data_IF_577284024933
#
_entry.id   IF_577284024933
#
_cell.length_a   1.000
_cell.length_b   1.000
_cell.length_c   1.000
_cell.angle_alpha   90.00
_cell.angle_beta   90.00
_cell.angle_gamma   90.00
#
_symmetry.space_group_name_H-M   'P 1'
#
loop_
_entity.id
_entity.type
_entity.pdbx_description
1 polymer ?
#
# COMPACT_ATOMS: atom_id res chain seq x y z
N UNK A 1 -33.59 20.90 0.40
CA UNK A 1 -32.18 20.31 -0.63
C UNK A 1 -32.20 19.06 -0.36
N UNK A 2 -31.79 18.45 -1.60
CA UNK A 2 -31.01 17.40 -1.61
C UNK A 2 -30.22 17.10 -0.99
N UNK A 3 -29.76 16.04 0.06
CA UNK A 3 -28.36 15.46 0.76
C UNK A 3 -28.32 15.04 -0.59
N UNK A 4 -26.91 15.56 -1.06
CA UNK A 4 -26.16 14.46 -1.98
C UNK A 4 -25.58 13.86 -1.71
N UNK A 5 -25.44 12.33 -1.94
CA UNK A 5 -25.02 11.33 -1.74
C UNK A 5 -23.41 11.31 -1.39
N UNK A 6 -22.64 10.80 -0.38
CA UNK A 6 -21.40 11.53 -0.21
C UNK A 6 -20.52 10.36 -1.43
N UNK A 7 -21.04 9.36 -1.90
CA UNK A 7 -20.27 8.52 -2.36
C UNK A 7 -20.63 9.08 -3.80
N UNK A 8 -21.51 9.50 -4.28
CA UNK A 8 -22.24 9.92 -5.73
C UNK A 8 -21.05 11.01 -6.05
N UNK A 9 -20.85 11.83 -4.86
CA UNK A 9 -20.24 13.43 -5.16
C UNK A 9 -18.94 12.81 -5.33
N UNK A 10 -18.19 11.90 -4.72
CA UNK A 10 -16.76 11.41 -4.80
C UNK A 10 -16.87 10.64 -6.11
N UNK A 11 -17.52 9.63 -6.54
CA UNK A 11 -17.58 8.82 -7.79
C UNK A 11 -17.82 10.10 -9.02
N UNK A 12 -18.56 11.29 -8.90
CA UNK A 12 -18.66 12.87 -9.85
C UNK A 12 -17.25 12.79 -10.04
N UNK A 13 -16.90 13.27 -8.39
CA UNK A 13 -15.08 13.86 -8.96
C UNK A 13 -14.44 12.92 -9.20
N UNK A 14 -14.26 11.34 -9.26
CA UNK A 14 -13.42 10.70 -9.90
C UNK A 14 -13.57 10.95 -11.01
N UNK A 15 -14.96 10.41 -11.47
CA UNK A 15 -15.19 10.95 -13.26
C UNK A 15 -15.10 11.79 -13.72
N UNK A 16 -15.04 12.95 -13.14
CA UNK A 16 -14.90 14.35 -13.43
C UNK A 16 -13.40 14.27 -13.33
N UNK A 17 -12.36 14.20 -12.16
CA UNK A 17 -10.84 14.48 -12.68
C UNK A 17 -10.34 13.45 -14.16
N UNK A 18 -10.87 11.86 -13.92
CA UNK A 18 -10.81 10.90 -14.50
C UNK A 18 -11.18 11.46 -16.22
N UNK A 19 -11.86 12.02 -16.38
CA UNK A 19 -12.15 12.42 -17.67
C UNK A 19 -11.64 13.56 -18.53
N UNK A 20 -10.27 13.56 -17.97
CA UNK A 20 -9.30 14.57 -18.39
C UNK A 20 -8.39 13.58 -18.78
N UNK A 21 -8.45 12.35 -18.84
CA UNK A 21 -7.46 11.00 -19.37
C UNK A 21 -7.80 11.15 -20.75
N UNK A 22 -7.16 11.64 -21.64
CA UNK A 22 -7.68 10.95 -23.08
C UNK A 22 -7.75 9.71 -23.07
N UNK A 23 -8.71 9.60 -23.71
CA UNK A 23 -9.48 7.79 -23.94
C UNK A 23 -10.03 7.16 -22.75
N UNK A 24 -10.72 8.38 -21.45
CA UNK A 24 -10.84 7.58 -20.24
C UNK A 24 -12.10 6.59 -20.91
N UNK A 25 -13.35 6.56 -21.84
CA UNK A 25 -14.33 5.77 -21.85
C UNK A 25 -13.64 4.14 -21.90
N UNK A 26 -12.19 3.79 -22.35
CA UNK A 26 -11.50 2.65 -22.68
C UNK A 26 -11.54 2.29 -20.79
N UNK A 27 -11.77 3.06 -20.08
CA UNK A 27 -11.56 2.62 -18.46
C UNK A 27 -12.67 2.36 -18.31
N UNK A 28 -13.45 2.14 -19.40
CA UNK A 28 -15.54 2.09 -19.09
C UNK A 28 -16.19 0.89 -19.57
N UNK A 29 -15.51 0.69 -21.20
CA UNK A 29 -16.32 0.15 -22.47
C UNK A 29 -15.08 -1.07 -22.58
N UNK A 30 -13.67 -1.13 -21.79
CA UNK A 30 -13.02 -2.06 -22.35
C UNK A 30 -13.39 -3.18 -20.69
N UNK A 31 -13.29 -4.25 -21.18
CA UNK A 31 -13.24 -5.13 -19.98
C UNK A 31 -12.14 -5.30 -18.77
N UNK A 32 -10.81 -5.01 -19.37
CA UNK A 32 -9.94 -4.84 -18.66
C UNK A 32 -9.36 -3.45 -17.68
N UNK A 33 -9.83 -2.64 -19.22
CA UNK A 33 -9.62 -1.15 -18.59
C UNK A 33 -10.43 -1.03 -17.32
N UNK A 34 -11.95 -1.76 -17.59
CA UNK A 34 -12.79 -1.78 -16.21
C UNK A 34 -12.04 -2.30 -15.17
N UNK A 35 -11.51 -3.58 -15.46
CA UNK A 35 -10.89 -4.46 -13.88
C UNK A 35 -10.12 -3.51 -13.47
N UNK A 36 -8.73 -2.75 -14.67
CA UNK A 36 -7.80 -2.14 -13.66
C UNK A 36 -8.27 -0.58 -12.92
N UNK A 37 -9.48 0.11 -13.52
CA UNK A 37 -10.00 1.48 -13.01
C UNK A 37 -10.53 0.83 -11.55
N UNK A 38 -11.55 -0.30 -11.77
CA UNK A 38 -11.56 -0.81 -10.36
C UNK A 38 -10.58 -1.05 -9.24
N UNK A 39 -9.67 -1.89 -9.73
CA UNK A 39 -8.59 -2.26 -8.72
C UNK A 39 -8.10 -0.85 -8.50
N UNK A 40 -7.91 -0.17 -8.83
CA UNK A 40 -7.35 1.42 -8.49
C UNK A 40 -8.78 1.91 -6.87
N UNK A 41 -9.44 2.00 -7.80
CA UNK A 41 -10.40 2.80 -7.04
C UNK A 41 -10.98 2.00 -5.92
N UNK A 42 -10.99 0.41 -5.92
CA UNK A 42 -11.45 -0.49 -4.46
C UNK A 42 -10.39 -0.12 -3.71
N UNK A 43 -8.99 0.10 -3.98
CA UNK A 43 -7.80 -0.27 -2.77
C UNK A 43 -7.62 0.97 -2.32
N UNK A 44 -7.91 2.34 -3.52
CA UNK A 44 -7.52 3.47 -2.53
C UNK A 44 -8.62 3.87 -1.86
N UNK A 45 -10.06 3.28 -2.17
CA UNK A 45 -11.09 3.50 -1.10
C UNK A 45 -10.68 2.97 0.32
N UNK A 46 -10.52 1.63 -0.05
CA UNK A 46 -10.23 0.38 1.46
C UNK A 46 -9.30 1.37 2.29
N UNK A 47 -8.16 1.76 1.61
CA UNK A 47 -6.89 2.46 2.78
C UNK A 47 -7.81 3.59 3.45
N UNK A 48 -8.40 4.38 1.91
CA UNK A 48 -8.98 5.58 2.67
C UNK A 48 -9.81 5.50 4.18
N UNK A 49 -10.64 4.84 3.82
CA UNK A 49 -11.74 4.03 4.75
C UNK A 49 -10.91 3.43 5.95
N UNK A 50 -9.89 2.75 6.02
CA UNK A 50 -9.23 2.13 7.15
C UNK A 50 -8.60 3.08 7.65
N UNK A 51 -8.15 3.90 6.99
CA UNK A 51 -7.33 5.61 7.83
C UNK A 51 -8.71 6.60 8.87
N UNK A 52 -9.83 6.25 7.78
CA UNK A 52 -10.90 7.32 8.71
C UNK A 52 -11.56 6.56 9.90
N UNK A 53 -11.41 5.13 9.40
CA UNK A 53 -12.08 4.42 10.69
C UNK A 53 -11.26 4.61 12.27
N UNK A 54 -10.02 3.93 11.93
CA UNK A 54 -9.32 4.35 12.94
C UNK A 54 -8.82 6.26 13.44
N UNK A 55 -8.65 6.71 12.83
CA UNK A 55 -8.13 8.02 12.60
C UNK A 55 -9.91 8.68 13.70
N UNK A 56 -10.64 8.81 13.23
CA UNK A 56 -12.43 9.64 13.03
C UNK A 56 -13.00 9.32 14.21
N UNK A 57 -12.97 7.25 14.10
CA UNK A 57 -13.90 6.64 15.15
C UNK A 57 -13.18 5.95 16.41
N UNK A 58 -12.27 5.41 15.67
CA UNK A 58 -11.39 4.24 16.38
C UNK A 58 -10.69 4.88 17.98
N UNK A 59 -9.86 5.87 17.79
CA UNK A 59 -8.78 6.61 18.41
C UNK A 59 -9.63 7.16 19.19
N UNK A 60 -10.74 8.09 18.98
CA UNK A 60 -11.24 8.95 19.85
C UNK A 60 -12.45 8.27 20.74
N UNK A 61 -13.08 7.05 20.33
CA UNK A 61 -13.74 6.33 21.24
C UNK A 61 -12.70 5.63 22.40
N UNK A 62 -11.57 5.19 22.04
CA UNK A 62 -10.66 5.02 23.07
C UNK A 62 -10.03 5.44 23.88
N UNK A 63 -9.68 6.93 23.63
CA UNK A 63 -9.32 8.06 24.26
C UNK A 63 -10.52 8.49 25.31
N UNK A 64 -11.61 8.58 24.60
CA UNK A 64 -12.98 8.57 25.32
C UNK A 64 -13.38 7.31 26.45
N UNK A 65 -12.94 6.32 26.51
CA UNK A 65 -13.30 5.16 27.49
C UNK A 65 -12.01 5.56 28.38
N UNK A 66 -10.90 6.10 27.87
CA UNK A 66 -9.59 6.24 29.24
C UNK A 66 -10.48 7.27 30.11
N UNK A 67 -11.12 8.12 29.06
CA UNK A 67 -11.35 9.46 29.79
C UNK A 67 -12.80 9.28 31.48
N UNK A 68 -13.58 8.38 30.37
CA UNK A 68 -14.40 8.25 31.13
C UNK A 68 -14.60 7.33 32.66
N UNK A 69 -12.83 6.11 32.26
CA UNK A 69 -12.65 5.45 33.13
C UNK A 69 -11.89 6.20 34.57
N UNK A 70 -10.92 7.37 33.83
CA UNK A 70 -10.42 8.39 34.80
C UNK A 70 -11.68 8.98 35.48
N UNK A 71 -12.68 9.49 35.49
CA UNK A 71 -13.07 10.22 36.14
C UNK A 71 -14.22 9.22 37.06
N UNK A 72 -14.42 7.74 36.48
CA UNK A 72 -15.45 7.17 37.58
C UNK A 72 -14.08 6.68 38.95
N UNK A 73 -12.32 6.09 38.42
CA UNK A 73 -11.76 6.52 38.99
C UNK A 73 -11.55 7.13 40.74
N UNK A 74 -11.65 8.87 39.74
CA UNK A 74 -11.52 9.95 40.61
C UNK A 74 -12.75 10.11 41.87
N UNK A 75 -13.99 9.44 41.09
CA UNK A 75 -15.42 9.42 42.13
C UNK A 75 -15.37 8.59 42.97
N UNK A 76 -14.61 7.66 42.71
CA UNK A 76 -14.80 6.10 44.03
C UNK A 76 -14.30 6.29 45.24
N UNK A 77 -15.26 5.72 45.95
CA UNK A 77 -15.07 5.80 47.61
C UNK A 77 -14.39 4.94 47.86
N UNK A 78 -13.37 4.35 47.02
CA UNK A 78 -12.53 2.97 46.65
C UNK A 78 -11.35 3.53 46.61
N UNK A 79 -11.12 5.10 46.09
CA UNK A 79 -10.28 5.07 44.67
C UNK A 79 -8.95 5.42 45.44
N UNK A 80 -8.77 5.84 46.78
CA UNK A 80 -7.24 5.51 47.80
C UNK A 80 -7.00 4.08 47.64
N UNK A 81 -7.49 3.17 47.59
CA UNK A 81 -7.05 1.49 47.47
C UNK A 81 -6.72 1.31 45.98
N UNK A 82 -6.44 2.43 44.96
CA UNK A 82 -6.67 1.58 43.63
C UNK A 82 -5.50 3.01 43.06
N UNK A 83 -4.26 1.99 42.61
CA UNK A 83 -3.02 2.75 41.80
C UNK A 83 -3.13 2.42 40.65
N UNK A 84 -3.37 3.28 39.67
CA UNK A 84 -3.42 3.45 38.33
C UNK A 84 -2.81 4.73 37.73
N UNK A 85 -1.69 4.56 37.21
CA UNK A 85 -0.85 5.49 36.57
C UNK A 85 -1.37 6.30 35.11
N UNK A 86 -1.75 7.66 34.74
CA UNK A 86 -2.48 8.07 33.86
C UNK A 86 -1.96 7.22 32.52
N UNK A 87 -0.86 6.69 32.57
CA UNK A 87 -0.11 6.21 31.54
C UNK A 87 -0.60 4.98 31.02
N UNK A 88 -1.23 3.90 32.10
CA UNK A 88 -2.01 2.93 31.91
C UNK A 88 -3.15 2.80 31.34
N UNK A 89 -3.94 4.07 32.06
CA UNK A 89 -5.27 4.24 31.42
C UNK A 89 -5.03 4.69 30.21
N UNK A 90 -3.80 4.83 29.18
CA UNK A 90 -3.64 5.18 27.80
C UNK A 90 -3.57 4.19 26.93
N UNK A 91 -3.41 3.12 27.98
CA UNK A 91 -2.78 1.55 27.15
C UNK A 91 -3.50 1.31 26.50
N UNK A 92 -5.11 1.53 26.37
CA UNK A 92 -6.20 0.87 25.15
C UNK A 92 -6.05 1.80 23.91
N UNK A 93 -5.74 2.64 24.22
CA UNK A 93 -5.53 4.14 23.22
C UNK A 93 -4.15 3.60 22.64
N UNK A 94 -2.99 3.49 22.97
CA UNK A 94 -2.01 2.66 22.12
C UNK A 94 -2.19 1.23 21.86
N UNK A 95 -2.94 0.74 22.37
CA UNK A 95 -3.35 -0.88 21.88
C UNK A 95 -4.18 -0.67 20.39
N UNK A 96 -5.37 0.56 20.63
CA UNK A 96 -6.01 0.59 19.05
C UNK A 96 -4.84 1.17 18.27
N UNK A 97 -3.70 1.70 18.27
CA UNK A 97 -2.95 2.16 17.42
C UNK A 97 -2.32 0.93 16.84
N UNK A 98 -1.77 -0.05 17.52
CA UNK A 98 -0.98 -1.18 17.34
C UNK A 98 -1.76 -2.09 16.05
N UNK A 99 -3.40 -2.46 16.86
CA UNK A 99 -3.97 -2.85 15.89
C UNK A 99 -4.47 -2.39 14.62
N UNK A 100 -4.27 -1.14 14.73
CA UNK A 100 -4.36 -0.27 13.30
C UNK A 100 -2.99 -0.63 12.71
N UNK A 101 -2.07 -0.88 13.56
CA UNK A 101 -0.45 -1.56 12.43
C UNK A 101 -1.22 -2.62 11.46
N UNK A 102 -1.33 -3.51 12.45
CA UNK A 102 -1.87 -5.15 11.90
C UNK A 102 -2.97 -4.85 10.76
N UNK A 103 -3.88 -4.20 11.13
CA UNK A 103 -4.82 -3.53 9.59
C UNK A 103 -3.97 -3.53 8.34
N UNK A 104 -3.65 -2.75 8.72
CA UNK A 104 -2.82 -1.73 7.78
C UNK A 104 -1.57 -2.82 6.89
N UNK A 105 -1.03 -3.83 7.65
CA UNK A 105 -0.08 -4.75 7.03
C UNK A 105 -0.86 -5.60 6.20
N UNK A 106 -1.95 -6.41 6.73
CA UNK A 106 -3.23 -7.00 5.65
C UNK A 106 -3.17 -6.39 4.42
N UNK A 107 -3.82 -5.11 4.86
CA UNK A 107 -4.73 -4.50 4.10
C UNK A 107 -3.36 -4.15 2.77
N UNK A 108 -2.31 -3.64 3.21
CA UNK A 108 -1.03 -3.81 1.90
C UNK A 108 -0.26 -5.00 1.76
N UNK A 109 -0.98 -6.22 2.11
CA UNK A 109 -0.77 -7.71 1.78
C UNK A 109 -1.52 -8.05 0.83
N UNK A 110 -2.80 -7.98 1.20
CA UNK A 110 -3.67 -7.91 -0.19
C UNK A 110 -3.86 -7.64 -1.35
N UNK A 111 -3.36 -6.23 -0.78
CA UNK A 111 -3.12 -5.17 -2.31
C UNK A 111 -2.34 -5.94 -3.12
N UNK A 112 -1.30 -6.02 -2.66
CA UNK A 112 -0.02 -6.51 -3.48
C UNK A 112 -0.17 -8.05 -4.13
N UNK A 113 -1.09 -8.93 -3.24
CA UNK A 113 -1.40 -9.98 -4.01
C UNK A 113 -2.13 -9.75 -5.07
N UNK A 114 -3.64 -8.56 -4.78
CA UNK A 114 -4.28 -8.57 -5.67
C UNK A 114 -4.07 -7.72 -7.19
N UNK A 115 -2.65 -6.77 -6.97
CA UNK A 115 -2.29 -5.91 -8.20
C UNK A 115 -1.18 -7.02 -8.71
N UNK A 116 -0.92 -7.97 -8.14
CA UNK A 116 -0.13 -8.69 -9.13
C UNK A 116 -1.15 -9.86 -9.90
N UNK A 117 -1.96 -10.50 -9.15
CA UNK A 117 -2.61 -11.18 -10.27
C UNK A 117 -3.71 -10.25 -11.68
N UNK A 118 -4.21 -8.74 -11.00
CA UNK A 118 -4.45 -7.97 -11.80
C UNK A 118 -3.67 -7.61 -13.32
N UNK A 119 -2.39 -7.18 -12.84
CA UNK A 119 -1.47 -6.92 -13.51
C UNK A 119 -0.75 -8.27 -14.81
N UNK A 120 -0.54 -9.28 -13.84
CA UNK A 120 -0.29 -10.69 -14.30
C UNK A 120 -1.58 -10.68 -15.71
N UNK A 121 -2.56 -10.85 -15.30
CA UNK A 121 -3.87 -10.64 -16.77
C UNK A 121 -3.84 -9.79 -17.15
N UNK A 122 -3.38 -8.49 -17.18
CA UNK A 122 -3.76 -7.46 -18.01
C UNK A 122 -2.52 -7.58 -19.03
N UNK A 123 -1.27 -8.27 -18.29
CA UNK A 123 0.10 -8.11 -19.61
C UNK A 123 -0.24 -9.57 -20.22
N UNK A 124 -0.80 -10.24 -20.13
CA UNK A 124 -1.34 -11.63 -20.43
C UNK A 124 -1.96 -11.81 -21.70
N UNK A 125 -3.17 -10.25 -21.33
CA UNK A 125 -4.43 -10.97 -22.40
C UNK A 125 -3.69 -9.30 -24.09
N UNK A 126 -2.61 -8.79 -23.64
CA UNK A 126 -1.88 -8.06 -24.43
C UNK A 126 -1.13 -9.12 -25.21
N UNK A 127 -0.48 -10.03 -24.87
CA UNK A 127 0.32 -11.10 -25.35
C UNK A 127 -0.17 -12.01 -26.22
N UNK A 128 -0.34 -11.83 -27.39
CA UNK A 128 -0.92 -12.38 -28.56
C UNK A 128 -0.48 -13.69 -28.62
N UNK A 129 1.15 -13.97 -28.07
CA UNK A 129 2.06 -15.26 -28.81
C UNK A 129 2.17 -16.08 -27.97
N UNK A 130 1.73 -15.65 -26.54
CA UNK A 130 1.77 -16.22 -24.98
C UNK A 130 3.09 -16.29 -24.70
N UNK A 131 3.96 -15.69 -24.88
CA UNK A 131 5.79 -15.37 -24.17
C UNK A 131 5.64 -14.79 -22.99
N UNK A 132 4.27 -14.34 -22.53
CA UNK A 132 4.54 -13.67 -21.04
C UNK A 132 5.31 -14.48 -20.03
N UNK A 133 5.74 -13.80 -19.24
CA UNK A 133 6.08 -14.43 -17.85
C UNK A 133 5.31 -13.52 -17.22
N UNK A 134 4.79 -14.42 -16.23
CA UNK A 134 4.25 -13.47 -15.26
C UNK A 134 5.73 -12.45 -14.29
N UNK A 135 4.87 -11.47 -14.09
CA UNK A 135 5.99 -10.34 -13.53
C UNK A 135 6.96 -10.40 -12.25
N UNK A 136 6.53 -11.32 -11.58
CA UNK A 136 7.61 -12.33 -10.54
C UNK A 136 8.73 -12.48 -10.88
N UNK A 137 7.80 -14.13 -11.92
CA UNK A 137 9.15 -14.44 -12.69
C UNK A 137 10.41 -13.91 -13.64
N UNK A 138 9.45 -12.85 -13.95
CA UNK A 138 10.04 -12.19 -14.83
C UNK A 138 11.04 -11.14 -14.49
N UNK A 139 10.93 -9.86 -13.56
CA UNK A 139 11.81 -9.76 -12.10
C UNK A 139 12.84 -10.79 -11.94
N UNK A 140 12.45 -11.84 -11.30
CA UNK A 140 13.54 -12.74 -11.20
C UNK A 140 14.57 -12.89 -12.37
N UNK A 141 14.05 -12.99 -13.83
CA UNK A 141 15.31 -13.04 -14.60
C UNK A 141 16.10 -12.52 -15.22
N UNK A 142 14.74 -10.90 -14.45
CA UNK A 142 15.74 -9.45 -15.37
C UNK A 142 16.78 -9.18 -14.02
N UNK A 143 16.17 -9.37 -13.17
CA UNK A 143 17.77 -8.75 -12.23
C UNK A 143 17.75 -9.99 -10.59
N UNK A 144 17.55 -10.77 -11.00
CA UNK A 144 17.66 -11.42 -9.67
C UNK A 144 16.72 -11.20 -8.14
N UNK A 145 15.80 -10.32 -8.48
CA UNK A 145 15.33 -10.08 -7.60
C UNK A 145 13.71 -11.11 -7.46
N UNK A 146 13.13 -11.15 -6.23
CA UNK A 146 11.59 -11.67 -6.09
C UNK A 146 10.73 -10.65 -5.38
N UNK A 147 9.91 -10.29 -6.04
CA UNK A 147 9.33 -9.01 -5.47
C UNK A 147 8.97 -9.32 -4.38
N UNK A 148 8.31 -10.31 -4.13
CA UNK A 148 7.68 -9.99 -2.76
C UNK A 148 8.22 -9.58 -1.64
N UNK A 149 9.90 -10.65 -1.82
CA UNK A 149 10.73 -10.47 -0.63
C UNK A 149 10.83 -8.87 -0.86
N UNK A 150 11.73 -8.00 -1.86
CA UNK A 150 11.65 -6.61 -1.91
C UNK A 150 11.01 -5.69 -1.54
N UNK A 151 10.02 -5.76 -1.87
CA UNK A 151 8.46 -4.85 -1.65
C UNK A 151 7.86 -4.47 -0.35
N UNK A 152 9.18 -5.58 0.85
CA UNK A 152 8.60 -5.51 2.07
C UNK A 152 9.67 -5.06 2.68
N UNK A 153 10.73 -4.65 1.79
CA UNK A 153 12.10 -4.00 2.25
C UNK A 153 11.87 -2.29 1.98
N UNK A 154 10.55 -1.63 1.85
CA UNK A 154 10.90 -0.48 1.74
C UNK A 154 10.69 0.43 2.79
N UNK A 155 11.12 1.83 3.63
CA UNK A 155 10.85 2.07 4.79
C UNK A 155 9.69 1.66 5.85
N UNK A 156 8.46 2.42 4.87
CA UNK A 156 7.65 2.04 5.50
C UNK A 156 6.97 0.85 5.80
N UNK A 157 6.69 -0.12 4.67
CA UNK A 157 6.55 -1.39 4.69
C UNK A 157 7.26 -2.27 5.95
N UNK A 158 8.00 -2.03 5.61
CA UNK A 158 8.88 -2.88 6.72
C UNK A 158 8.74 -2.10 8.62
N UNK A 159 8.97 -1.03 8.28
CA UNK A 159 7.80 -0.73 9.76
C UNK A 159 6.42 -1.43 9.95
N UNK A 160 5.55 -1.13 9.57
CA UNK A 160 4.06 -1.73 9.36
C UNK A 160 4.16 -3.17 9.86
N UNK A 161 5.22 -3.64 8.74
CA UNK A 161 5.26 -5.21 9.25
C UNK A 161 6.39 -5.62 10.45
N UNK A 162 7.52 -4.81 10.97
CA UNK A 162 7.64 -5.34 12.30
C UNK A 162 6.97 -4.33 13.76
N UNK A 163 6.33 -3.71 13.80
CA UNK A 163 5.28 -3.61 14.58
C UNK A 163 3.91 -5.01 14.57
N UNK A 164 3.75 -4.81 12.98
CA UNK A 164 2.38 -5.69 13.21
C UNK A 164 2.68 -7.58 13.52
N UNK A 165 4.02 -7.34 13.65
CA UNK A 165 4.95 -8.59 14.01
C UNK A 165 5.15 -8.58 15.55
N UNK A 166 5.67 -7.58 16.16
CA UNK A 166 6.01 -7.30 17.90
C UNK A 166 4.17 -7.35 18.32
N UNK A 167 3.12 -7.03 17.67
CA UNK A 167 1.85 -7.24 17.99
C UNK A 167 1.79 -7.99 17.90
N UNK A 168 1.34 -9.26 16.72
CA UNK A 168 1.35 -10.58 16.78
C UNK A 168 1.73 -11.69 17.67
N UNK A 169 2.86 -11.54 18.23
CA UNK A 169 3.96 -12.50 18.71
C UNK A 169 4.96 -12.00 19.71
N UNK A 170 5.11 -10.54 20.02
CA UNK A 170 5.32 -10.41 21.61
C UNK A 170 4.77 -9.09 22.42
N UNK A 171 3.42 -9.63 22.03
CA UNK A 171 2.27 -8.95 23.02
C UNK A 171 2.51 -7.10 22.96
N UNK A 172 3.19 -6.58 22.01
CA UNK A 172 3.04 -4.84 21.62
C UNK A 172 4.99 -4.65 21.74
N UNK A 173 5.09 -5.52 22.49
CA UNK A 173 7.14 -5.16 22.88
C UNK A 173 7.84 -4.98 21.60
N UNK A 174 8.84 -3.96 21.79
CA UNK A 174 9.68 -3.88 20.56
C UNK A 174 10.57 -5.20 20.54
N UNK A 175 11.07 -6.41 20.70
CA UNK A 175 11.90 -7.13 20.70
C UNK A 175 12.05 -7.74 19.38
N UNK A 176 11.26 -7.90 18.56
CA UNK A 176 11.07 -8.58 17.08
C UNK A 176 12.61 -8.41 16.34
N UNK A 177 13.35 -9.60 16.73
CA UNK A 177 15.18 -9.41 15.87
C UNK A 177 14.12 -9.33 13.96
N UNK A 178 15.24 -9.25 13.42
CA UNK A 178 15.82 -7.98 13.22
C UNK A 178 15.58 -6.77 13.44
N UNK A 179 15.61 -5.40 14.21
CA UNK A 179 15.36 -4.32 15.23
C UNK A 179 15.88 -3.64 13.67
N UNK A 180 14.89 -2.94 12.48
CA UNK A 180 15.57 -2.04 11.95
C UNK A 180 15.96 -0.62 12.11
N UNK A 181 16.88 -0.24 11.72
CA UNK A 181 18.35 0.90 12.34
C UNK A 181 17.47 2.00 13.18
N UNK A 182 16.44 2.15 12.42
CA UNK A 182 15.65 3.84 12.26
C UNK A 182 14.39 3.09 13.57
N UNK A 183 14.36 2.15 13.99
CA UNK A 183 13.51 1.75 14.97
C UNK A 183 13.75 1.51 16.40
N UNK A 184 15.46 1.47 16.27
CA UNK A 184 16.08 1.08 17.30
C UNK A 184 15.97 2.07 19.12
N UNK A 185 15.31 3.07 18.87
CA UNK A 185 15.16 4.05 19.68
C UNK A 185 14.28 3.58 20.69
N UNK A 186 13.28 2.42 20.12
CA UNK A 186 12.03 2.22 20.73
C UNK A 186 12.58 1.34 22.34
N UNK A 187 12.05 1.51 23.14
CA UNK A 187 12.30 1.10 24.68
C UNK A 187 11.75 0.05 24.47
N UNK A 188 12.47 -1.45 24.84
CA UNK A 188 12.00 -3.01 24.98
C UNK A 188 11.54 -3.01 26.34
N UNK A 189 11.68 -2.14 27.48
CA UNK A 189 10.65 -2.27 28.60
C UNK A 189 9.42 -2.33 28.39
N UNK A 190 8.83 -1.33 27.49
CA UNK A 190 7.64 -1.51 27.42
C UNK A 190 6.82 -1.83 25.84
N UNK A 191 5.52 -1.61 25.77
CA UNK A 191 5.19 -1.58 24.62
C UNK A 191 4.86 -0.42 23.87
N UNK A 192 5.01 -0.73 22.45
CA UNK A 192 5.62 0.08 21.39
C UNK A 192 3.82 1.20 21.85
N UNK A 193 4.26 2.67 21.68
CA UNK A 193 3.71 3.70 22.22
C UNK A 193 3.92 4.60 21.07
N UNK A 194 2.81 4.80 19.80
CA UNK A 194 2.93 5.77 18.49
C UNK A 194 1.41 6.56 19.27
N UNK A 195 1.92 7.95 18.77
CA UNK A 195 1.21 8.76 18.70
C UNK A 195 0.19 8.73 17.33
N UNK A 196 -1.17 9.16 17.44
CA UNK A 196 -2.24 9.18 16.43
C UNK A 196 -1.85 9.89 15.19
N UNK A 197 -1.06 11.00 15.30
CA UNK A 197 0.06 11.74 14.27
C UNK A 197 1.03 10.79 13.48
N UNK A 198 1.76 10.18 14.15
CA UNK A 198 2.89 9.52 13.73
C UNK A 198 1.61 8.26 12.88
N UNK A 199 0.57 7.51 13.69
CA UNK A 199 0.04 6.24 12.82
C UNK A 199 -0.45 6.89 11.19
N UNK A 200 -1.19 8.28 11.57
CA UNK A 200 -1.77 8.71 10.56
C UNK A 200 -0.45 9.02 9.30
N UNK A 201 -0.07 9.40 9.34
CA UNK A 201 1.57 10.05 8.65
C UNK A 201 1.79 8.87 7.58
N UNK A 202 2.02 7.62 8.69
CA UNK A 202 2.55 5.92 8.20
C UNK A 202 1.37 5.60 7.32
N UNK A 203 0.51 5.67 7.60
CA UNK A 203 -0.91 5.14 6.87
C UNK A 203 -1.22 6.17 5.36
N UNK A 204 -0.39 7.66 5.55
CA UNK A 204 -0.18 8.41 4.03
C UNK A 204 0.69 7.86 3.07
N UNK A 205 1.42 7.53 4.10
CA UNK A 205 3.57 7.19 3.40
C UNK A 205 3.26 5.61 2.83
N UNK A 206 1.95 4.77 3.20
CA UNK A 206 1.51 3.65 3.28
C UNK A 206 1.00 3.75 1.36
N UNK A 207 0.17 4.21 1.58
CA UNK A 207 -0.57 4.82 0.20
C UNK A 207 0.01 4.75 -0.95
N UNK A 208 1.04 6.22 -0.63
CA UNK A 208 1.90 6.50 -1.19
C UNK A 208 3.19 5.31 -1.77
N UNK A 209 3.26 4.25 -1.55
CA UNK A 209 4.42 3.81 -1.14
C UNK A 209 3.23 2.66 -2.17
N UNK A 210 1.83 2.45 -2.22
CA UNK A 210 1.14 1.35 -3.11
C UNK A 210 1.03 1.97 -4.43
N UNK A 211 1.09 3.14 -4.53
CA UNK A 211 0.84 4.16 -6.09
C UNK A 211 2.33 3.25 -6.85
N UNK A 212 3.37 3.85 -5.80
CA UNK A 212 4.92 3.79 -6.87
C UNK A 212 4.68 2.26 -7.06
N UNK A 213 4.26 1.35 -6.50
CA UNK A 213 4.43 0.02 -6.55
C UNK A 213 3.58 -0.23 -7.68
N UNK A 214 2.57 0.27 -7.78
CA UNK A 214 1.64 0.14 -9.39
C UNK A 214 2.34 0.45 -10.47
N UNK A 215 3.04 1.58 -10.14
CA UNK A 215 3.87 2.53 -11.15
C UNK A 215 5.00 1.64 -11.74
N UNK A 216 5.35 1.33 -10.65
CA UNK A 216 6.77 0.45 -11.38
C UNK A 216 6.63 -0.99 -11.76
N UNK A 217 5.50 -1.93 -11.50
CA UNK A 217 5.08 -3.27 -12.10
C UNK A 217 4.40 -3.01 -13.39
N UNK A 218 3.97 -1.74 -13.65
CA UNK A 218 3.74 -1.03 -15.00
C UNK A 218 4.41 -1.44 -15.97
N UNK A 219 5.97 -0.65 -15.26
CA UNK A 219 6.55 -0.58 -16.27
C UNK A 219 7.44 -1.65 -16.06
N UNK A 220 7.47 -2.73 -15.36
CA UNK A 220 8.43 -3.59 -15.36
C UNK A 220 7.41 -4.78 -16.77
N UNK A 221 6.35 -4.33 -16.68
CA UNK A 221 5.62 -5.45 -17.73
C UNK A 221 5.49 -4.62 -19.19
N UNK A 222 5.45 -3.31 -19.14
CA UNK A 222 5.94 -2.80 -20.31
C UNK A 222 7.51 -2.89 -20.62
N UNK A 223 8.24 -3.06 -20.00
CA UNK A 223 9.47 -3.41 -20.61
C UNK A 223 9.23 -4.70 -21.46
N UNK A 224 8.63 -6.04 -20.37
CA UNK A 224 8.48 -7.41 -20.85
C UNK A 224 8.19 -6.88 -22.54
N UNK A 225 6.72 -6.30 -22.61
CA UNK A 225 6.33 -6.14 -23.85
C UNK A 225 7.02 -5.69 -24.70
N UNK A 226 8.13 -4.50 -24.72
CA UNK A 226 9.20 -4.26 -25.50
C UNK A 226 10.08 -4.89 -25.48
N UNK A 227 10.89 -5.78 -24.69
CA UNK A 227 11.94 -6.90 -25.27
C UNK A 227 11.28 -7.99 -25.70
N UNK A 228 9.96 -8.02 -26.70
CA UNK A 228 9.78 -9.17 -27.43
C UNK A 228 10.34 -9.26 -28.68
N UNK A 229 10.29 -9.64 -29.59
CA UNK A 229 10.54 -9.92 -31.12
C UNK A 229 9.96 -8.54 -31.80
N UNK A 230 10.87 -7.28 -32.14
CA UNK A 230 9.92 -6.25 -32.95
C UNK A 230 8.87 -6.32 -34.00
N UNK A 231 9.47 -7.75 -34.70
CA UNK A 231 8.47 -8.05 -35.64
C UNK A 231 6.74 -8.52 -34.80
N UNK A 232 7.06 -8.89 -34.14
CA UNK A 232 5.78 -9.12 -33.27
C UNK A 232 5.06 -8.26 -32.39
N UNK A 233 5.51 -7.32 -32.11
CA UNK A 233 4.80 -5.83 -31.82
C UNK A 233 4.60 -4.33 -32.28
N UNK A 234 5.29 -4.68 -33.59
CA UNK A 234 5.41 -3.72 -34.21
C UNK A 234 3.95 -3.15 -34.56
N UNK A 235 2.83 -3.72 -35.31
CA UNK A 235 1.84 -3.64 -35.69
C UNK A 235 0.75 -2.90 -34.62
N UNK A 236 1.90 -3.22 -33.41
CA UNK A 236 0.50 -2.88 -32.04
C UNK A 236 1.47 -0.95 -31.58
N UNK A 237 2.35 -0.75 -32.28
CA UNK A 237 2.78 0.33 -31.90
C UNK A 237 2.33 2.07 -32.89
N UNK A 238 1.87 2.70 -32.15
CA UNK A 238 1.56 3.95 -33.25
C UNK A 238 2.78 3.89 -34.38
N UNK A 239 2.60 4.56 -35.76
CA UNK A 239 3.33 4.53 -36.95
C UNK A 239 5.02 4.97 -36.63
N UNK A 240 4.95 6.58 -35.47
CA UNK A 240 5.84 6.95 -35.05
C UNK A 240 7.07 6.54 -34.07
N UNK A 241 6.19 4.94 -33.67
CA UNK A 241 6.97 4.60 -32.23
C UNK A 241 7.49 3.41 -33.14
N UNK A 242 7.13 2.41 -34.84
CA UNK A 242 7.53 1.57 -35.45
C UNK A 242 9.03 1.95 -35.82
N UNK A 243 9.80 2.08 -35.29
CA UNK A 243 11.44 1.95 -35.54
C UNK A 243 12.11 1.14 -34.81
N UNK A 244 12.74 0.02 -34.66
CA UNK A 244 13.77 -0.65 -33.48
C UNK A 244 14.11 -0.39 -32.30
N UNK A 245 15.10 1.28 -32.96
CA UNK A 245 16.07 1.98 -32.12
C UNK A 245 15.36 2.68 -31.21
N UNK A 246 13.88 3.06 -31.73
CA UNK A 246 13.25 4.03 -30.20
C UNK A 246 12.74 3.00 -29.24
N UNK A 247 11.72 1.36 -30.03
CA UNK A 247 11.73 0.75 -29.17
C UNK A 247 12.67 0.11 -28.03
N UNK A 248 13.87 -0.14 -28.69
CA UNK A 248 15.02 -0.78 -27.64
C UNK A 248 15.70 0.56 -26.72
N UNK A 249 15.68 1.60 -27.17
CA UNK A 249 15.51 2.91 -25.93
C UNK A 249 14.46 2.93 -25.29
N UNK A 250 13.40 2.87 -25.48
CA UNK A 250 12.28 2.99 -24.26
C UNK A 250 12.72 1.27 -23.83
N UNK A 251 12.94 0.53 -23.81
CA UNK A 251 13.25 -0.90 -22.99
C UNK A 251 14.70 -0.15 -22.57
N UNK A 252 15.53 -0.18 -22.69
CA UNK A 252 16.37 0.31 -21.41
C UNK A 252 16.36 1.42 -20.96
N UNK A 253 15.69 2.61 -21.56
CA UNK A 253 15.00 3.08 -20.08
C UNK A 253 14.41 2.90 -19.09
N UNK A 254 13.67 1.95 -19.65
CA UNK A 254 12.57 0.90 -18.49
C UNK A 254 13.26 0.69 -17.33
N UNK A 255 14.10 -0.01 -18.11
CA UNK A 255 15.37 -0.81 -17.64
C UNK A 255 16.12 -0.04 -15.88
N UNK A 256 16.73 0.62 -16.77
CA UNK A 256 17.47 1.53 -16.01
C UNK A 256 16.08 2.16 -14.41
N UNK A 257 15.08 2.41 -14.80
CA UNK A 257 13.80 3.11 -13.91
C UNK A 257 13.71 1.64 -12.72
N UNK A 258 13.39 0.13 -13.26
CA UNK A 258 13.16 -0.63 -12.63
C UNK A 258 14.31 -0.87 -11.93
N UNK A 259 15.51 -0.79 -12.56
CA UNK A 259 16.41 -1.27 -11.59
C UNK A 259 17.13 -0.65 -10.18
N UNK A 260 17.11 0.84 -10.64
CA UNK A 260 17.15 1.79 -10.12
C UNK A 260 16.21 2.11 -8.42
N UNK A 261 14.94 0.83 -8.60
CA UNK A 261 13.85 1.39 -7.68
C UNK A 261 13.93 -0.19 -6.64
N UNK A 262 14.17 -1.60 -7.55
CA UNK A 262 14.48 -2.74 -6.87
C UNK A 262 15.92 -3.11 -6.51
N UNK A 263 17.19 -1.93 -6.61
CA UNK A 263 18.38 -1.77 -6.58
C UNK A 263 19.62 -2.97 -7.24
N UNK A 264 19.64 -2.71 -8.13
CA UNK A 264 20.71 -2.96 -8.75
C UNK A 264 22.21 -2.90 -8.07
N UNK A 265 22.70 -4.29 -8.25
CA UNK A 265 24.26 -4.48 -7.42
C UNK A 265 24.90 -4.08 -9.01
N UNK A 266 25.76 -3.16 -9.44
CA UNK A 266 26.49 -3.19 -10.18
C UNK A 266 27.47 -4.52 -9.82
#
# INVERSE_FOLDING_TARGET
>A
MKKNNPIDILVENLAKQFSQINNFSLTQDDPLGKKMFNFVVKHISEINSFKNLFIQYYLPASLRASQDFQRNLKSSKYKHLITITNQELKENYYETIRLGYVGAYHKYESYLKDLLRVLNEFFKEIDFENNFLDLNSYLKKLIDKDLFKTINSFKISEKINWISNCVKHYDGFPVKEPIPGYLQDFDNSKKIEIESSEFKADLDNLAEQCQFILNILFMVGFHQFFSQEFVLIKDQLKEENQQPEKIKKIADDLLYVISGFFGYKN
#
